data_IF_890871729680
#
_entry.id   IF_890871729680
#
_cell.length_a   1.000
_cell.length_b   1.000
_cell.length_c   1.000
_cell.angle_alpha   90.00
_cell.angle_beta   90.00
_cell.angle_gamma   90.00
#
_symmetry.space_group_name_H-M   'P 1'
#
loop_
_entity.id
_entity.type
_entity.pdbx_description
1 polymer ?
#
# COMPACT_ATOMS: atom_id res chain seq x y z
N UNK A 1 -32.24 -22.84 -1.93
CA UNK A 1 -31.00 -23.23 -2.50
C UNK A 1 -29.71 -22.21 -2.61
N UNK A 2 -30.55 -20.51 -3.08
CA UNK A 2 -29.55 -19.94 -3.42
C UNK A 2 -28.47 -19.18 -2.15
N UNK A 3 -29.12 -18.65 -1.02
CA UNK A 3 -28.64 -17.86 -0.32
C UNK A 3 -27.89 -18.94 0.68
N UNK A 4 -27.90 -19.49 1.03
CA UNK A 4 -26.90 -20.93 1.69
C UNK A 4 -25.44 -20.82 0.45
N UNK A 5 -25.76 -20.82 -0.51
CA UNK A 5 -24.57 -21.34 -0.87
C UNK A 5 -23.49 -20.08 -1.21
N UNK A 6 -24.47 -18.94 -1.33
CA UNK A 6 -23.89 -17.30 -1.10
C UNK A 6 -22.86 -16.88 -0.06
N UNK A 7 -23.51 -17.43 1.09
CA UNK A 7 -22.91 -17.77 2.19
C UNK A 7 -21.57 -18.26 2.38
N UNK A 8 -21.60 -19.71 2.14
CA UNK A 8 -20.35 -20.49 1.95
C UNK A 8 -19.14 -19.58 0.99
N UNK A 9 -19.92 -19.50 0.07
CA UNK A 9 -19.03 -18.68 -0.68
C UNK A 9 -18.15 -17.30 -0.11
N UNK A 10 -18.65 -16.51 0.86
CA UNK A 10 -18.34 -15.23 1.10
C UNK A 10 -17.41 -15.63 2.36
N UNK A 11 -18.03 -16.56 3.34
CA UNK A 11 -16.82 -17.28 3.95
C UNK A 11 -15.80 -17.22 3.76
N UNK A 12 -15.40 -18.20 2.51
CA UNK A 12 -14.50 -18.83 1.86
C UNK A 12 -13.51 -17.67 2.07
N UNK A 13 -14.19 -16.39 0.71
CA UNK A 13 -13.04 -15.34 0.38
C UNK A 13 -13.09 -14.49 1.30
N UNK A 14 -13.67 -14.58 2.68
CA UNK A 14 -13.10 -13.48 4.22
C UNK A 14 -12.15 -14.36 4.92
N UNK A 15 -12.35 -15.46 4.94
CA UNK A 15 -11.12 -16.87 4.96
C UNK A 15 -9.83 -16.78 4.42
N UNK A 16 -9.88 -16.21 2.90
CA UNK A 16 -8.54 -16.13 2.00
C UNK A 16 -8.10 -14.74 2.33
N UNK A 17 -8.57 -13.28 2.59
CA UNK A 17 -8.04 -12.70 2.83
C UNK A 17 -7.34 -12.79 4.22
N UNK A 18 -8.26 -13.14 5.30
CA UNK A 18 -7.36 -13.37 6.37
C UNK A 18 -6.18 -13.71 6.62
N UNK A 19 -6.10 -15.28 5.77
CA UNK A 19 -4.71 -16.08 5.82
C UNK A 19 -4.01 -15.14 5.08
N UNK A 20 -4.09 -14.17 3.87
CA UNK A 20 -3.28 -13.65 3.04
C UNK A 20 -2.30 -12.30 3.93
N UNK A 21 -3.43 -11.78 4.73
CA UNK A 21 -3.27 -11.16 5.89
C UNK A 21 -1.83 -11.62 6.66
N UNK A 22 -2.65 -12.77 6.96
CA UNK A 22 -1.73 -13.64 8.26
C UNK A 22 -0.06 -13.62 7.49
N UNK A 23 -0.32 -14.28 6.78
CA UNK A 23 0.80 -14.77 5.85
C UNK A 23 1.98 -14.16 5.62
N UNK A 24 1.75 -12.43 5.43
CA UNK A 24 2.31 -11.46 4.69
C UNK A 24 2.53 -10.60 5.89
N UNK A 25 1.62 -10.52 6.91
CA UNK A 25 2.45 -10.22 8.58
C UNK A 25 3.32 -11.07 9.14
N UNK A 26 3.51 -12.21 8.70
CA UNK A 26 4.40 -13.47 8.95
C UNK A 26 5.59 -13.24 8.38
N UNK A 27 5.43 -13.00 7.05
CA UNK A 27 6.69 -12.84 6.21
C UNK A 27 7.12 -11.75 6.65
N UNK A 28 7.03 -10.22 7.33
CA UNK A 28 7.34 -9.15 7.03
C UNK A 28 8.20 -9.47 8.79
N UNK A 29 7.37 -9.82 10.09
CA UNK A 29 7.69 -9.97 10.96
C UNK A 29 8.96 -11.02 11.01
N UNK A 30 9.01 -12.35 10.17
CA UNK A 30 10.17 -13.26 9.91
C UNK A 30 11.31 -12.42 9.24
N UNK A 31 11.09 -11.64 8.61
CA UNK A 31 12.24 -10.84 7.37
C UNK A 31 12.44 -9.33 8.96
N UNK A 32 11.84 -9.02 9.51
CA UNK A 32 12.21 -8.58 10.80
C UNK A 32 13.19 -8.79 11.65
N UNK A 33 12.97 -10.29 11.63
CA UNK A 33 14.20 -11.18 13.05
C UNK A 33 15.04 -11.31 12.42
N UNK A 34 15.17 -11.83 11.00
CA UNK A 34 16.40 -12.56 10.54
C UNK A 34 16.97 -11.71 9.84
N UNK A 35 16.63 -10.56 8.93
CA UNK A 35 17.01 -9.77 7.60
C UNK A 35 16.12 -9.88 6.30
N UNK A 36 16.62 -8.65 5.71
CA UNK A 36 15.86 -9.17 4.35
C UNK A 36 16.04 -10.06 3.58
N UNK A 37 15.13 -10.68 2.73
CA UNK A 37 15.55 -11.44 1.24
C UNK A 37 16.80 -10.37 0.65
N UNK A 38 17.03 -11.58 -0.38
CA UNK A 38 17.70 -10.74 -1.89
C UNK A 38 16.53 -9.65 -2.09
N UNK A 39 16.86 -8.19 -2.72
CA UNK A 39 15.65 -7.24 -3.26
C UNK A 39 14.76 -7.59 -3.65
N UNK A 40 14.77 -8.28 -4.74
CA UNK A 40 14.00 -8.68 -6.01
C UNK A 40 12.79 -9.37 -5.08
N UNK A 41 13.54 -10.42 -3.91
CA UNK A 41 12.40 -11.39 -3.85
C UNK A 41 12.01 -10.70 -3.03
N UNK A 42 12.32 -10.44 -1.80
CA UNK A 42 11.25 -9.25 -0.86
C UNK A 42 10.47 -8.60 -1.47
N UNK A 43 10.57 -7.76 -2.51
CA UNK A 43 9.77 -6.89 -2.98
C UNK A 43 8.81 -7.61 -3.59
N UNK A 44 8.69 -8.28 -4.32
CA UNK A 44 8.06 -9.47 -4.92
C UNK A 44 7.18 -9.94 -4.47
N UNK A 45 7.66 -10.31 -2.90
CA UNK A 45 6.33 -11.19 -2.05
C UNK A 45 5.78 -10.09 -1.39
N UNK A 46 6.28 -9.17 -0.79
CA UNK A 46 5.97 -7.72 -0.49
C UNK A 46 4.78 -7.62 -1.54
N UNK A 47 5.16 -6.79 -2.74
CA UNK A 47 3.62 -6.25 -3.53
C UNK A 47 3.02 -7.56 -4.34
N UNK A 48 3.22 -8.64 -4.24
CA UNK A 48 2.44 -9.67 -4.38
C UNK A 48 2.11 -9.83 -3.63
N UNK A 49 2.01 -10.23 -2.21
CA UNK A 49 0.82 -10.16 -1.27
C UNK A 49 -0.08 -8.53 -0.95
N UNK A 50 0.49 -7.70 -0.89
CA UNK A 50 -0.11 -6.46 -0.67
C UNK A 50 -1.76 -6.39 -2.34
N UNK A 51 -1.04 -6.56 -3.87
CA UNK A 51 -2.06 -6.40 -4.58
C UNK A 51 -2.73 -7.89 -4.67
N UNK A 52 -2.62 -8.45 -4.69
CA UNK A 52 -3.49 -9.98 -3.46
C UNK A 52 -4.45 -9.49 -2.75
N UNK A 53 -4.02 -8.97 -1.71
CA UNK A 53 -5.29 -8.29 -0.62
C UNK A 53 -5.73 -7.44 -1.06
N UNK A 54 -5.53 -6.58 -1.72
CA UNK A 54 -5.98 -5.19 -2.52
C UNK A 54 -7.20 -5.91 -3.31
N UNK A 55 -7.05 -6.54 -4.14
CA UNK A 55 -7.71 -7.49 -4.95
C UNK A 55 -8.84 -8.35 -4.77
N UNK A 56 -8.22 -8.88 -3.14
CA UNK A 56 -9.24 -10.12 -2.85
C UNK A 56 -10.64 -8.70 -2.06
N UNK A 57 -10.31 -8.04 -1.21
CA UNK A 57 -10.94 -6.60 -0.92
C UNK A 57 -11.86 -5.96 -1.84
N UNK A 58 -11.32 -5.74 -2.78
CA UNK A 58 -12.33 -5.38 -4.08
C UNK A 58 -13.41 -6.01 -4.81
N UNK A 59 -12.45 -7.49 -4.71
CA UNK A 59 -14.00 -8.46 -4.74
C UNK A 59 -15.38 -8.93 -3.47
N UNK A 60 -14.31 -8.66 -2.62
CA UNK A 60 -15.55 -8.54 -1.30
C UNK A 60 -16.16 -7.60 -1.80
N UNK A 61 -15.65 -6.58 -1.50
CA UNK A 61 -17.00 -5.33 -1.55
C UNK A 61 -17.68 -4.70 -2.61
N UNK A 62 -17.65 -5.70 -3.93
CA UNK A 62 -18.53 -5.86 -5.34
C UNK A 62 -19.45 -6.99 -4.75
N UNK A 63 -18.74 -7.91 -4.22
CA UNK A 63 -19.83 -8.33 -3.92
C UNK A 63 -21.10 -8.31 -2.81
N UNK A 64 -20.19 -7.52 -1.54
CA UNK A 64 -21.39 -7.25 -0.64
C UNK A 64 -22.23 -5.90 -1.09
N UNK A 65 -21.84 -5.49 -2.59
CA UNK A 65 -22.90 -4.37 -3.09
C UNK A 65 -23.33 -4.69 -3.94
N UNK A 66 -23.54 -6.19 -3.74
CA UNK A 66 -24.32 -6.50 -5.21
C UNK A 66 -24.19 -6.24 -6.67
N UNK A 67 -22.64 -5.43 -6.88
CA UNK A 67 -22.25 -4.91 -7.78
C UNK A 67 -21.91 -5.84 -9.08
N UNK A 68 -21.90 -5.29 -10.19
CA UNK A 68 -21.64 -5.96 -11.33
C UNK A 68 -20.50 -6.88 -11.67
N UNK A 69 -20.75 -8.23 -11.71
CA UNK A 69 -20.43 -9.99 -12.05
C UNK A 69 -19.02 -9.25 -13.25
N UNK A 70 -18.95 -8.48 -14.27
CA UNK A 70 -17.67 -8.38 -14.74
C UNK A 70 -16.59 -7.48 -14.07
N UNK A 71 -17.03 -6.54 -13.50
CA UNK A 71 -16.03 -6.12 -12.36
C UNK A 71 -15.16 -7.02 -11.33
N UNK A 72 -15.83 -7.96 -10.56
CA UNK A 72 -15.55 -9.15 -10.12
C UNK A 72 -14.47 -10.17 -10.83
N UNK A 73 -14.59 -9.98 -12.24
CA UNK A 73 -13.82 -11.17 -12.95
C UNK A 73 -13.20 -10.46 -13.72
N UNK A 74 -13.15 -9.29 -13.67
CA UNK A 74 -11.44 -8.50 -13.64
C UNK A 74 -10.63 -8.27 -12.81
N UNK A 75 -11.20 -8.02 -11.39
CA UNK A 75 -10.44 -8.48 -10.05
C UNK A 75 -9.34 -9.74 -10.25
N UNK A 76 -10.58 -10.54 -10.41
CA UNK A 76 -9.95 -12.02 -10.17
C UNK A 76 -9.09 -12.49 -11.32
N UNK A 77 -9.41 -11.35 -12.43
CA UNK A 77 -8.12 -11.98 -13.51
C UNK A 77 -6.96 -11.07 -13.19
N UNK A 78 -7.27 -9.56 -12.76
CA UNK A 78 -5.86 -8.90 -12.26
C UNK A 78 -5.32 -9.64 -10.85
N UNK A 79 -5.58 -10.37 -10.17
CA UNK A 79 -5.30 -11.24 -9.16
C UNK A 79 -4.38 -12.05 -9.21
N UNK A 80 -5.08 -12.94 -10.60
CA UNK A 80 -4.05 -14.17 -10.96
C UNK A 80 -2.80 -13.51 -11.83
N UNK A 81 -2.81 -12.35 -12.62
CA UNK A 81 -2.05 -11.91 -13.21
C UNK A 81 -1.01 -11.48 -12.29
N UNK A 82 -1.50 -10.94 -11.12
CA UNK A 82 -0.30 -10.56 -9.96
C UNK A 82 0.24 -11.87 -9.35
N UNK A 83 -0.42 -12.94 -9.33
CA UNK A 83 0.31 -13.98 -8.68
C UNK A 83 1.49 -14.61 -9.66
N UNK A 84 0.76 -15.01 -10.79
CA UNK A 84 2.09 -15.03 -11.98
C UNK A 84 2.99 -14.24 -12.13
N UNK A 85 3.36 -13.06 -11.89
CA UNK A 85 4.32 -11.87 -12.34
C UNK A 85 5.24 -12.42 -11.05
N UNK A 86 4.30 -11.90 -9.73
CA UNK A 86 5.30 -11.89 -8.78
C UNK A 86 6.13 -13.47 -8.44
N UNK A 87 5.71 -14.83 -8.82
CA UNK A 87 5.82 -16.01 -8.54
C UNK A 87 6.81 -16.37 -9.80
N UNK A 88 6.78 -15.78 -10.89
CA UNK A 88 8.09 -15.54 -12.37
C UNK A 88 9.39 -15.05 -11.83
N UNK A 89 9.34 -13.68 -11.15
CA UNK A 89 10.36 -12.68 -10.05
C UNK A 89 11.24 -14.15 -9.50
N UNK A 90 10.25 -14.84 -8.13
CA UNK A 90 10.60 -15.51 -7.01
C UNK A 90 11.34 -16.76 -8.27
N UNK A 91 10.79 -17.58 -8.87
CA UNK A 91 11.17 -18.92 -9.60
C UNK A 91 12.09 -18.63 -10.54
N UNK A 92 12.14 -17.34 -11.68
CA UNK A 92 13.71 -17.27 -12.36
C UNK A 92 14.33 -16.35 -11.73
N UNK A 93 14.62 -15.86 -10.75
CA UNK A 93 15.76 -14.90 -9.75
C UNK A 93 17.03 -14.95 -10.23
N UNK A 94 17.38 -16.74 -9.87
CA UNK A 94 18.92 -17.06 -10.35
C UNK A 94 18.82 -16.55 -11.66
N UNK A 95 17.97 -16.83 -12.50
CA UNK A 95 18.35 -16.81 -14.10
C UNK A 95 18.53 -15.07 -14.82
N UNK A 96 17.47 -14.22 -14.04
CA UNK A 96 17.33 -12.84 -13.98
C UNK A 96 18.84 -12.24 -13.12
N UNK A 97 19.61 -12.57 -12.71
CA UNK A 97 20.65 -12.13 -12.06
C UNK A 97 21.92 -12.63 -12.82
N UNK A 98 21.72 -13.75 -13.57
CA UNK A 98 22.92 -14.20 -14.53
C UNK A 98 23.73 -12.98 -15.10
N UNK A 99 25.07 -12.94 -15.15
CA UNK A 99 25.30 -11.60 -16.14
C UNK A 99 25.19 -11.58 -17.17
N UNK A 100 24.81 -12.80 -18.13
CA UNK A 100 24.86 -13.26 -19.68
C UNK A 100 23.49 -13.30 -19.91
N UNK A 101 22.13 -12.48 -18.96
CA UNK A 101 20.87 -12.89 -18.84
C UNK A 101 20.68 -11.89 -20.31
N UNK A 102 19.74 -12.38 -21.19
CA UNK A 102 18.96 -11.95 -22.26
C UNK A 102 17.45 -12.26 -21.99
N UNK A 103 16.81 -10.93 -21.84
CA UNK A 103 15.34 -10.91 -21.78
C UNK A 103 14.87 -12.33 -22.98
N UNK A 104 13.49 -12.81 -23.04
CA UNK A 104 12.98 -13.44 -23.36
C UNK A 104 11.66 -13.15 -23.94
N UNK A 105 10.62 -13.08 -25.04
CA UNK A 105 9.13 -12.55 -24.90
C UNK A 105 8.40 -13.02 -23.79
N UNK A 106 8.32 -13.57 -22.87
CA UNK A 106 7.83 -13.71 -21.70
C UNK A 106 7.80 -12.87 -20.47
N UNK A 107 9.28 -12.59 -20.57
CA UNK A 107 9.37 -11.78 -19.75
C UNK A 107 9.23 -10.21 -20.04
N UNK A 108 8.77 -9.82 -21.45
CA UNK A 108 8.64 -8.62 -21.78
C UNK A 108 7.28 -8.46 -21.43
N UNK A 109 5.97 -10.00 -21.95
CA UNK A 109 4.62 -10.07 -21.74
C UNK A 109 4.59 -9.30 -20.41
N UNK A 110 5.40 -10.38 -19.20
CA UNK A 110 5.01 -10.30 -17.92
C UNK A 110 5.67 -8.96 -17.55
N UNK A 111 6.50 -8.72 -18.11
CA UNK A 111 7.00 -6.85 -17.78
C UNK A 111 5.96 -5.82 -18.18
N UNK A 112 5.03 -6.02 -18.94
CA UNK A 112 4.02 -5.15 -19.29
C UNK A 112 2.85 -5.17 -18.77
N UNK A 113 2.73 -6.51 -18.22
CA UNK A 113 1.44 -7.02 -17.42
C UNK A 113 1.61 -6.33 -16.26
N UNK A 114 2.67 -6.57 -15.55
CA UNK A 114 3.19 -5.86 -14.40
C UNK A 114 2.97 -4.79 -14.23
N UNK A 115 3.17 -4.00 -15.27
CA UNK A 115 3.39 -2.80 -15.31
C UNK A 115 2.32 -2.12 -15.43
N UNK A 116 1.03 -2.69 -16.19
CA UNK A 116 -0.35 -2.56 -15.96
C UNK A 116 -1.09 -2.64 -14.83
N UNK A 117 -0.99 -3.61 -14.33
CA UNK A 117 -1.36 -4.11 -12.72
C UNK A 117 -1.11 -2.73 -11.75
N UNK A 118 0.06 -2.41 -11.95
CA UNK A 118 0.81 -1.04 -11.40
C UNK A 118 -0.15 0.32 -11.29
N UNK A 119 -0.09 0.27 -12.39
CA UNK A 119 -0.87 1.59 -13.11
C UNK A 119 -2.55 1.46 -12.51
N UNK A 120 -2.97 0.49 -12.79
CA UNK A 120 -4.32 -0.02 -12.67
C UNK A 120 -4.29 -0.16 -10.91
N UNK A 121 -3.59 -0.65 -10.31
CA UNK A 121 -3.97 -0.06 -8.99
C UNK A 121 -3.51 1.38 -8.17
N UNK A 122 -2.51 2.25 -8.46
CA UNK A 122 -2.33 3.41 -8.62
C UNK A 122 -3.68 4.48 -8.67
N UNK A 123 -4.01 3.92 -10.42
CA UNK A 123 -5.12 4.67 -10.65
C UNK A 123 -6.67 4.43 -9.17
N UNK A 124 -6.70 2.84 -9.07
CA UNK A 124 -7.52 3.01 -7.91
C UNK A 124 -7.63 3.57 -6.29
N UNK A 125 -6.24 4.01 -6.23
CA UNK A 125 -5.91 4.64 -4.66
C UNK A 125 -6.07 5.51 -5.04
N UNK A 126 -5.47 6.53 -5.31
CA UNK A 126 -5.08 7.56 -5.86
C UNK A 126 -5.55 8.37 -6.88
N UNK A 127 -6.38 7.62 -8.04
CA UNK A 127 -6.77 9.02 -9.12
C UNK A 127 -6.07 8.62 -10.28
N UNK A 128 -6.59 9.50 -11.14
CA UNK A 128 -5.50 9.40 -12.61
C UNK A 128 -4.73 10.13 -12.45
N UNK A 129 -4.32 11.20 -12.38
CA UNK A 129 -2.91 11.76 -11.99
C UNK A 129 -1.91 11.13 -12.07
N UNK A 130 -1.35 10.43 -11.13
CA UNK A 130 -0.38 9.67 -11.06
C UNK A 130 -0.07 8.71 -12.44
N UNK A 131 -0.96 7.67 -12.89
CA UNK A 131 -1.03 6.67 -13.73
C UNK A 131 -0.79 7.86 -15.12
N UNK A 132 -1.14 9.05 -15.34
CA UNK A 132 -1.16 9.05 -16.35
C UNK A 132 0.34 9.88 -16.76
N UNK A 133 0.57 10.30 -15.60
CA UNK A 133 2.16 11.16 -15.69
C UNK A 133 2.99 10.00 -15.81
N UNK A 134 3.37 8.70 -15.19
CA UNK A 134 3.22 7.78 -15.26
C UNK A 134 3.66 7.24 -16.80
N UNK A 135 2.27 6.98 -17.66
CA UNK A 135 2.23 6.97 -19.01
C UNK A 135 3.03 7.55 -19.81
N UNK A 136 2.87 8.82 -19.22
CA UNK A 136 3.18 10.01 -20.41
C UNK A 136 5.07 10.07 -20.11
N UNK A 137 5.68 9.66 -19.09
CA UNK A 137 7.12 9.03 -18.71
C UNK A 137 7.40 7.59 -20.19
N UNK A 138 6.55 6.81 -19.37
CA UNK A 138 6.98 5.61 -20.17
C UNK A 138 6.74 5.81 -21.82
N UNK A 139 5.95 6.51 -22.46
CA UNK A 139 5.86 6.88 -23.72
C UNK A 139 6.97 7.70 -24.19
N UNK A 140 7.21 9.28 -22.96
CA UNK A 140 8.83 9.85 -23.39
C UNK A 140 9.69 8.76 -23.64
N UNK A 141 9.90 8.24 -22.79
CA UNK A 141 11.12 6.76 -22.95
C UNK A 141 11.18 6.20 -24.26
N UNK A 142 10.08 5.65 -24.42
CA UNK A 142 10.25 4.69 -25.72
C UNK A 142 10.22 5.69 -27.08
N UNK A 143 9.72 7.09 -27.33
CA UNK A 143 9.90 7.63 -28.38
C UNK A 143 10.30 9.19 -28.27
N UNK A 144 11.29 9.18 -27.71
CA UNK A 144 12.32 10.16 -27.44
C UNK A 144 12.83 10.81 -28.45
N UNK A 145 12.98 10.19 -29.40
CA UNK A 145 13.17 10.30 -30.89
C UNK A 145 12.16 11.45 -31.87
N UNK A 146 11.33 11.48 -31.46
CA UNK A 146 10.43 12.77 -31.90
C UNK A 146 9.95 13.59 -31.24
N UNK A 147 10.58 13.97 -29.98
CA UNK A 147 10.40 15.02 -29.33
C UNK A 147 11.82 15.93 -29.44
N UNK A 148 11.31 17.55 -29.75
CA UNK A 148 12.23 18.98 -30.11
C UNK A 148 13.43 19.21 -29.19
N UNK A 149 14.32 19.49 -29.91
CA UNK A 149 14.86 20.01 -29.45
C UNK A 149 15.92 19.21 -27.95
N UNK A 150 16.31 19.84 -26.78
CA UNK A 150 17.11 19.79 -25.49
C UNK A 150 16.17 18.15 -25.55
N UNK A 151 14.87 18.32 -25.28
CA UNK A 151 14.38 16.93 -24.76
C UNK A 151 14.30 15.58 -25.59
N UNK A 152 14.86 15.81 -26.97
CA UNK A 152 14.79 14.69 -27.78
C UNK A 152 16.14 14.24 -27.49
N UNK A 153 15.96 12.27 -27.16
CA UNK A 153 16.96 11.47 -26.66
C UNK A 153 16.51 10.24 -28.03
N UNK A 154 17.48 9.02 -27.81
CA UNK A 154 17.57 7.72 -28.67
C UNK A 154 16.38 7.21 -28.89
N UNK A 155 15.49 7.58 -27.71
CA UNK A 155 14.01 6.47 -26.95
C UNK A 155 15.06 5.21 -26.96
N UNK A 156 14.24 4.15 -26.47
CA UNK A 156 14.46 2.86 -25.67
C UNK A 156 13.68 1.89 -26.46
N UNK A 157 14.15 0.40 -26.60
CA UNK A 157 13.66 -0.65 -27.28
C UNK A 157 12.80 -1.02 -25.58
N UNK A 158 11.37 -1.75 -26.48
CA UNK A 158 10.66 -2.39 -25.70
C UNK A 158 10.99 -3.08 -24.67
N UNK A 159 12.04 -3.97 -25.17
CA UNK A 159 12.48 -5.35 -23.96
C UNK A 159 13.62 -4.57 -23.07
N UNK A 160 14.32 -3.35 -23.56
CA UNK A 160 15.18 -3.05 -22.67
C UNK A 160 14.29 -1.90 -21.75
N UNK A 161 13.35 -1.65 -21.75
CA UNK A 161 12.26 -0.93 -20.80
C UNK A 161 11.51 -1.82 -19.81
N UNK A 162 11.34 -3.08 -20.50
CA UNK A 162 10.54 -4.25 -19.68
C UNK A 162 11.93 -4.73 -19.14
N UNK A 163 13.17 -5.16 -19.28
CA UNK A 163 14.11 -5.57 -18.31
C UNK A 163 14.26 -4.45 -17.24
N UNK A 164 14.45 -2.95 -17.62
CA UNK A 164 14.70 -2.21 -16.63
C UNK A 164 13.85 -1.93 -15.47
N UNK A 165 11.87 -2.03 -15.78
CA UNK A 165 11.15 -1.64 -15.27
C UNK A 165 10.64 -2.83 -14.83
N UNK A 166 10.70 -4.11 -14.50
CA UNK A 166 10.57 -5.35 -13.99
C UNK A 166 11.40 -6.32 -13.51
N UNK A 167 12.70 -6.40 -14.80
CA UNK A 167 13.40 -7.34 -14.36
C UNK A 167 15.07 -6.98 -13.57
N UNK A 168 14.45 -5.86 -12.89
CA UNK A 168 15.94 -5.36 -12.59
C UNK A 168 15.25 -4.17 -10.94
N UNK A 169 16.31 -3.92 -9.87
CA UNK A 169 15.97 -3.52 -8.81
C UNK A 169 15.98 -2.10 -9.15
N UNK A 170 15.92 -1.40 -10.14
CA UNK A 170 15.81 -0.15 -11.00
C UNK A 170 14.07 0.67 -10.79
N UNK A 171 12.91 -0.48 -11.09
CA UNK A 171 11.86 -0.10 -12.05
C UNK A 171 11.11 -0.89 -10.49
N UNK A 172 10.07 -1.41 -10.81
CA UNK A 172 8.80 -1.49 -9.68
C UNK A 172 9.19 -2.54 -8.60
N UNK A 173 10.44 -2.88 -8.50
CA UNK A 173 11.37 -3.45 -7.58
C UNK A 173 12.36 -2.33 -7.50
N UNK A 174 12.64 -1.17 -7.23
CA UNK A 174 13.32 0.17 -7.34
C UNK A 174 13.02 0.00 -6.03
N UNK A 175 13.80 1.11 -5.24
CA UNK A 175 14.52 1.27 -4.11
C UNK A 175 13.05 1.94 -3.00
N UNK A 176 11.95 2.28 -3.81
CA UNK A 176 11.19 3.13 -3.27
C UNK A 176 9.78 1.82 -2.56
N UNK A 177 10.02 0.56 -3.64
CA UNK A 177 9.58 -0.57 -3.01
C UNK A 177 10.11 -1.28 -2.20
N UNK A 178 11.34 -1.11 -2.24
CA UNK A 178 12.57 -1.75 -0.94
C UNK A 178 12.15 -1.35 0.30
N UNK A 179 11.85 0.04 0.38
CA UNK A 179 12.01 1.38 1.70
C UNK A 179 10.10 0.41 2.12
N UNK A 180 9.38 0.09 1.67
CA UNK A 180 7.86 -0.33 1.50
C UNK A 180 8.06 -1.34 2.14
N UNK A 181 8.65 -2.44 1.49
CA UNK A 181 8.90 -3.96 2.07
C UNK A 181 9.76 -4.54 3.26
N UNK A 182 10.57 -2.79 3.47
CA UNK A 182 11.22 -3.49 5.08
C UNK A 182 11.05 -2.35 5.99
N UNK A 183 11.56 -1.25 5.71
CA UNK A 183 11.47 -0.28 6.99
C UNK A 183 9.57 0.17 7.08
N UNK A 184 8.90 0.46 6.18
CA UNK A 184 8.00 1.22 6.00
C UNK A 184 7.03 -0.28 6.59
N UNK A 185 7.34 -1.64 6.19
CA UNK A 185 6.52 -2.61 6.73
C UNK A 185 6.78 -2.91 8.31
N UNK A 186 8.15 -2.74 8.75
CA UNK A 186 8.25 -3.00 10.07
C UNK A 186 7.81 -1.88 10.78
N UNK A 187 7.43 -0.52 10.33
CA UNK A 187 6.77 0.64 11.23
C UNK A 187 5.50 -0.29 11.19
N UNK A 188 4.75 0.00 10.01
CA UNK A 188 3.22 -0.75 10.36
C UNK A 188 3.00 -1.72 10.98
N UNK A 189 3.96 -2.56 11.37
CA UNK A 189 3.74 -3.56 11.73
C UNK A 189 3.96 -3.30 13.53
N UNK A 190 4.53 -2.72 13.64
CA UNK A 190 5.40 -1.96 15.35
C UNK A 190 4.27 -1.32 15.48
N UNK A 191 3.31 -0.47 15.14
CA UNK A 191 2.03 0.45 15.00
C UNK A 191 1.20 -0.54 15.13
N UNK A 192 0.92 -1.45 14.49
CA UNK A 192 -0.58 -2.67 14.64
C UNK A 192 0.17 -3.23 16.45
N UNK A 193 1.39 -3.91 16.54
CA UNK A 193 1.35 -4.54 17.71
C UNK A 193 1.06 -3.60 19.18
N UNK A 194 1.69 -2.34 18.90
CA UNK A 194 1.53 -1.13 20.10
C UNK A 194 -0.23 -1.11 20.30
N UNK A 195 -1.18 -0.98 18.62
CA UNK A 195 -2.26 -0.65 19.37
C UNK A 195 -2.87 -2.37 19.95
N UNK A 196 -2.65 -3.28 19.33
CA UNK A 196 -2.91 -4.69 19.67
C UNK A 196 -2.57 -5.00 21.58
N UNK A 197 -1.48 -4.36 21.93
CA UNK A 197 -1.12 -4.42 23.17
C UNK A 197 -2.02 -2.92 23.86
N UNK A 198 -2.82 -2.35 23.87
CA UNK A 198 -3.15 -1.07 24.39
C UNK A 198 -2.37 0.14 24.26
N UNK A 199 -0.81 0.31 24.00
CA UNK A 199 -0.74 1.37 23.73
C UNK A 199 -1.38 2.47 22.76
N UNK A 200 -1.94 2.65 22.22
CA UNK A 200 -3.48 3.74 22.41
C UNK A 200 -3.71 3.96 23.03
N UNK A 201 -4.62 3.47 24.47
CA UNK A 201 -4.60 3.88 25.57
C UNK A 201 -3.38 4.69 26.43
N UNK A 202 -1.75 3.93 26.05
CA UNK A 202 -1.48 4.39 27.06
C UNK A 202 -0.64 6.16 26.29
N UNK A 203 -1.10 6.19 25.53
CA UNK A 203 -0.83 7.18 24.62
C UNK A 203 -1.67 8.74 24.73
N UNK A 204 -3.47 8.09 25.30
CA UNK A 204 -3.99 9.19 25.47
C UNK A 204 -4.00 9.41 26.76
N UNK A 205 -3.68 8.53 27.81
CA UNK A 205 -2.99 8.53 28.86
C UNK A 205 -2.01 9.71 29.33
N UNK A 206 -1.04 9.31 28.69
CA UNK A 206 0.53 10.37 28.48
C UNK A 206 0.00 11.53 28.15
N UNK A 207 -0.32 11.90 26.82
CA UNK A 207 -1.75 13.11 26.61
C UNK A 207 -1.61 13.69 27.30
N UNK A 208 -2.68 13.43 28.18
CA UNK A 208 -3.47 13.62 29.18
C UNK A 208 -2.97 14.37 30.63
N UNK A 209 -1.23 13.78 30.95
CA UNK A 209 -0.94 14.07 31.72
C UNK A 209 0.12 15.28 31.51
N UNK A 210 0.91 15.48 30.08
CA UNK A 210 1.49 16.29 29.56
C UNK A 210 0.67 17.49 29.71
N UNK A 211 -0.45 17.15 29.12
CA UNK A 211 -1.46 18.61 28.67
C UNK A 211 -2.04 18.95 30.28
N UNK A 212 -2.39 18.30 31.03
CA UNK A 212 -3.00 18.56 32.37
C UNK A 212 -4.28 19.11 32.39
N UNK A 213 -4.62 20.21 33.48
CA UNK A 213 -5.92 20.67 33.84
C UNK A 213 -5.66 22.39 32.72
N UNK A 214 -4.47 22.80 31.61
CA UNK A 214 -4.17 23.76 30.78
C UNK A 214 -5.82 24.18 29.88
N UNK A 215 -5.89 25.24 29.79
CA UNK A 215 -6.90 26.34 29.03
C UNK A 215 -6.87 25.35 27.62
N UNK A 216 -7.99 24.95 27.22
CA UNK A 216 -8.04 24.68 26.05
C UNK A 216 -7.26 22.92 25.56
N UNK A 217 -7.55 22.51 27.01
CA UNK A 217 -6.84 21.20 27.24
C UNK A 217 -7.05 20.20 26.37
N UNK A 218 -8.34 20.08 26.07
CA UNK A 218 -9.17 18.75 25.13
C UNK A 218 -8.11 18.81 23.78
N UNK A 219 -8.34 20.42 23.02
CA UNK A 219 -7.64 20.69 21.69
C UNK A 219 -5.65 20.16 21.78
N UNK A 220 -5.72 20.39 22.90
CA UNK A 220 -3.87 20.41 22.91
C UNK A 220 -3.84 18.71 22.88
N UNK A 221 -5.04 18.05 24.08
CA UNK A 221 -4.71 16.95 23.65
C UNK A 221 -4.87 15.89 22.94
N UNK A 222 -5.55 16.10 22.22
CA UNK A 222 -5.62 15.64 20.58
C UNK A 222 -4.36 16.31 19.64
N UNK A 223 -3.95 17.23 19.77
CA UNK A 223 -2.87 17.47 19.02
C UNK A 223 -1.85 16.80 19.32
N UNK A 224 -0.80 16.62 21.15
CA UNK A 224 -0.45 15.60 21.39
C UNK A 224 -0.47 14.35 20.92
N UNK A 225 -1.59 13.98 21.08
CA UNK A 225 -1.87 12.75 20.78
C UNK A 225 -1.94 11.95 19.67
N UNK A 226 -2.08 13.56 19.03
CA UNK A 226 -1.83 12.78 17.23
C UNK A 226 -0.39 12.90 17.10
N UNK A 227 0.26 13.47 17.54
CA UNK A 227 1.74 13.56 17.38
C UNK A 227 2.42 12.01 17.64
N UNK A 228 2.09 11.53 18.73
CA UNK A 228 2.27 10.23 19.58
C UNK A 228 2.25 9.26 17.81
N UNK A 229 0.55 8.72 18.10
CA UNK A 229 0.10 8.51 17.22
C UNK A 229 0.43 8.48 15.80
N UNK A 230 1.52 9.63 15.11
CA UNK A 230 1.72 9.51 13.78
C UNK A 230 3.43 9.14 13.56
N UNK A 231 4.01 9.44 14.88
CA UNK A 231 5.70 8.63 14.70
C UNK A 231 5.24 7.01 14.86
N UNK A 232 4.16 6.37 14.98
CA UNK A 232 3.72 5.02 15.31
C UNK A 232 3.00 4.50 13.73
N UNK A 233 2.46 5.29 13.43
CA UNK A 233 1.20 5.05 12.46
C UNK A 233 1.93 5.21 11.30
N UNK A 234 2.51 5.94 10.77
CA UNK A 234 3.22 6.17 9.08
C UNK A 234 1.92 6.64 8.70
N UNK A 235 0.56 6.60 9.23
CA UNK A 235 -0.56 7.08 8.04
C UNK A 235 -1.11 8.10 8.52
N UNK A 236 -1.40 9.02 8.09
CA UNK A 236 -2.43 10.17 8.28
C UNK A 236 -3.52 9.90 8.67
N UNK A 237 -4.36 9.21 8.16
CA UNK A 237 -6.16 8.64 7.74
C UNK A 237 -5.84 7.71 8.89
N UNK A 238 -5.16 6.88 8.90
CA UNK A 238 -5.10 5.75 10.34
C UNK A 238 -4.84 6.69 11.85
N UNK A 239 -4.01 7.42 11.60
CA UNK A 239 -3.55 8.00 12.62
C UNK A 239 -5.04 9.57 13.26
N UNK A 240 -5.69 10.08 12.32
CA UNK A 240 -7.24 10.94 11.74
C UNK A 240 -8.10 9.49 12.83
N UNK A 241 -8.49 8.59 12.23
CA UNK A 241 -9.56 7.74 12.61
C UNK A 241 -8.99 7.01 13.85
N UNK A 242 -8.11 6.97 14.49
CA UNK A 242 -7.62 6.60 15.63
C UNK A 242 -7.74 7.70 16.78
N UNK A 243 -7.22 8.48 16.45
CA UNK A 243 -6.88 9.50 17.27
C UNK A 243 -8.41 10.10 17.49
N UNK A 244 -8.93 10.51 16.79
CA UNK A 244 -10.07 11.08 16.53
C UNK A 244 -11.28 9.70 17.06
N UNK A 245 -11.42 9.12 16.83
CA UNK A 245 -12.36 8.09 17.72
C UNK A 245 -12.39 8.30 19.21
N UNK A 246 -11.46 8.70 19.96
CA UNK A 246 -11.12 8.90 21.53
C UNK A 246 -11.30 10.79 21.11
N UNK A 247 -10.74 11.64 21.06
CA UNK A 247 -10.37 13.27 20.90
C UNK A 247 -12.00 13.63 20.56
N UNK A 248 -12.61 13.29 19.63
CA UNK A 248 -13.87 14.14 18.97
C UNK A 248 -14.96 13.71 20.12
N UNK A 249 -14.96 12.80 20.85
CA UNK A 249 -16.36 12.56 21.49
C UNK A 249 -15.50 13.02 22.90
N UNK A 250 -14.73 13.62 23.14
CA UNK A 250 -14.21 14.70 24.47
C UNK A 250 -13.93 16.06 24.00
N UNK A 251 -13.47 16.20 23.50
CA UNK A 251 -14.21 17.88 22.72
C UNK A 251 -15.43 18.01 23.12
N UNK A 252 -16.10 17.61 22.27
CA UNK A 252 -17.69 17.83 22.04
C UNK A 252 -18.12 17.53 23.26
N UNK A 253 -18.07 16.46 24.43
CA UNK A 253 -18.16 16.77 25.69
C UNK A 253 -18.05 17.69 26.50
N UNK A 254 -17.34 18.49 26.07
CA UNK A 254 -16.66 19.50 27.15
C UNK A 254 -17.35 20.90 26.10
N UNK A 255 -18.10 20.79 25.32
CA UNK A 255 -18.56 21.74 24.91
C UNK A 255 -18.06 22.69 23.27
N UNK A 256 -17.05 22.10 22.81
CA UNK A 256 -16.22 22.16 21.56
C UNK A 256 -17.84 21.83 20.83
N UNK A 257 -17.36 23.04 19.51
CA UNK A 257 -18.48 22.67 18.36
C UNK A 257 -18.02 21.18 17.15
N UNK A 258 -18.79 20.37 16.84
CA UNK A 258 -18.59 18.89 15.90
C UNK A 258 -17.70 19.31 15.26
N UNK A 259 -17.31 20.51 14.16
CA UNK A 259 -17.12 20.94 13.08
C UNK A 259 -15.59 21.41 13.36
N UNK A 260 -15.31 21.99 14.59
CA UNK A 260 -14.28 22.28 15.23
C UNK A 260 -13.25 21.00 15.41
N UNK A 261 -14.07 20.47 16.44
CA UNK A 261 -13.47 19.18 16.93
C UNK A 261 -12.83 18.68 15.73
N UNK A 262 -13.30 17.97 14.18
CA UNK A 262 -13.37 17.58 13.39
C UNK A 262 -12.00 18.38 12.66
N UNK A 263 -11.53 19.16 12.71
CA UNK A 263 -11.36 19.99 11.84
C UNK A 263 -9.79 20.37 13.04
N UNK A 264 -9.86 20.46 14.13
CA UNK A 264 -8.73 19.80 14.84
C UNK A 264 -7.68 18.57 14.78
N UNK A 265 -8.41 17.64 15.02
CA UNK A 265 -7.90 16.45 14.42
C UNK A 265 -7.47 16.59 12.51
N UNK A 266 -8.04 16.93 11.61
CA UNK A 266 -7.45 16.87 10.46
C UNK A 266 -6.38 17.79 10.35
N UNK A 267 -6.10 18.90 10.85
CA UNK A 267 -5.28 19.80 11.17
C UNK A 267 -4.27 18.96 11.95
N UNK A 268 -4.14 18.14 13.26
CA UNK A 268 -3.38 17.71 13.63
C UNK A 268 -2.65 16.47 13.09
N UNK A 269 -3.16 15.60 12.15
CA UNK A 269 -2.52 14.88 11.23
C UNK A 269 -1.94 15.03 10.47
N UNK A 270 -2.08 16.07 9.41
CA UNK A 270 -1.56 17.02 8.95
C UNK A 270 -0.50 17.40 9.12
N UNK A 271 -0.11 18.07 10.24
CA UNK A 271 0.88 18.71 10.37
C UNK A 271 2.62 17.66 10.42
N UNK A 272 2.12 16.58 10.47
CA UNK A 272 3.10 15.33 10.37
C UNK A 272 3.58 15.31 9.09
N UNK A 273 3.19 15.75 8.10
CA UNK A 273 3.92 15.25 6.79
C UNK A 273 4.63 16.82 6.51
N UNK A 274 4.85 17.63 7.46
CA UNK A 274 6.15 18.49 7.26
C UNK A 274 7.32 18.24 7.68
#
# INVERSE_FOLDING_TARGET
>A
MSATRMNSKYELLVKLIKTACIALAAFHLYTGMTGPFQSMIQRAIHVGGGFSIFFLLSIEEKINENKNIIGIAIDGLLLIATVICCSYILLSYERIVDPFFEPTKIDVILGLCMTFIVLEVTRRMIGWFIPLLALFMVFYTLFGNYFPGVWRHSGVSLDYMAEVLYLSDRGIWGLVTGLSATVIAAFVMLGAVLFATGGGKAFIDLSCWIVGDSYGGAAKLATVASSLFGIISGSGSANVATTGAFTIPLMKRIGYKPEFAAAEIGRASCRERV
#
